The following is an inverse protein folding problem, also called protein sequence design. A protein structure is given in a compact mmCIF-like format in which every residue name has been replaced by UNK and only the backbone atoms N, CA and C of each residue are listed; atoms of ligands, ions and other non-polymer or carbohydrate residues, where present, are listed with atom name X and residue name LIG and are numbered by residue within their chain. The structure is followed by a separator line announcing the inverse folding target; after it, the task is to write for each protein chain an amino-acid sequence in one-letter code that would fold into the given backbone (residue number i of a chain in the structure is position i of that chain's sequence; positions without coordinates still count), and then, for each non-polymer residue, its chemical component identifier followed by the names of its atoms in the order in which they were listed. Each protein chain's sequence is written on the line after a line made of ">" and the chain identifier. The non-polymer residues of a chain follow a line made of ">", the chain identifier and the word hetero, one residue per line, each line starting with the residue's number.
data_IF_837331666412
#
_entry.id   IF_837331666412
#
_cell.length_a   1.000
_cell.length_b   1.000
_cell.length_c   1.000
_cell.angle_alpha   90.00
_cell.angle_beta   90.00
_cell.angle_gamma   90.00
#
_symmetry.space_group_name_H-M   'P 1'
#
loop_
_entity.id
_entity.type
_entity.pdbx_description
1 polymer ?
#
# COMPACT_ATOMS: atom_id res chain seq x y z
N UNK A 1 -0.20 -16.34 -19.51
CA UNK A 1 0.82 -15.99 -20.52
C UNK A 1 1.34 -15.32 -19.36
N UNK A 2 3.21 -15.59 -18.83
CA UNK A 2 3.83 -15.27 -18.50
C UNK A 2 4.33 -13.75 -18.20
N UNK A 3 4.61 -12.74 -17.39
CA UNK A 3 4.99 -11.27 -16.94
C UNK A 3 5.82 -11.28 -18.95
N UNK A 4 6.26 -9.93 -19.72
CA UNK A 4 6.65 -9.68 -20.46
C UNK A 4 8.34 -9.52 -19.74
N UNK A 5 8.26 -9.32 -18.06
CA UNK A 5 9.87 -9.11 -17.56
C UNK A 5 9.28 -9.63 -16.27
N UNK A 6 10.69 -11.00 -16.37
CA UNK A 6 10.36 -11.93 -15.16
C UNK A 6 10.98 -11.67 -14.11
N UNK A 7 10.92 -10.50 -13.79
CA UNK A 7 11.79 -10.05 -12.82
C UNK A 7 11.03 -9.59 -11.34
N UNK A 8 9.70 -9.19 -12.02
CA UNK A 8 9.10 -8.42 -10.91
C UNK A 8 7.61 -9.20 -10.46
N UNK A 9 7.12 -9.70 -11.29
CA UNK A 9 6.02 -10.74 -10.45
C UNK A 9 5.95 -11.25 -11.92
N UNK A 10 6.50 -12.67 -11.85
CA UNK A 10 6.60 -13.57 -12.60
C UNK A 10 5.66 -14.84 -13.21
N UNK A 11 4.73 -14.79 -11.54
CA UNK A 11 3.68 -15.29 -12.23
C UNK A 11 2.71 -14.76 -12.17
N UNK A 12 2.38 -13.61 -12.78
CA UNK A 12 1.42 -12.50 -13.00
C UNK A 12 0.65 -12.52 -14.04
N UNK A 13 -0.13 -11.74 -13.91
CA UNK A 13 -1.07 -11.33 -15.35
C UNK A 13 0.29 -10.67 -16.13
N UNK A 14 -0.22 -10.27 -17.67
CA UNK A 14 0.53 -9.63 -18.21
C UNK A 14 -0.06 -8.32 -17.75
N UNK A 15 0.85 -7.31 -17.82
CA UNK A 15 0.89 -5.87 -17.25
C UNK A 15 -0.05 -4.67 -18.69
N UNK A 16 -1.21 -4.95 -18.39
CA UNK A 16 -1.93 -3.86 -19.79
C UNK A 16 -2.74 -2.84 -18.63
N UNK A 17 -2.42 -2.71 -17.35
CA UNK A 17 -3.26 -1.45 -16.58
C UNK A 17 -3.27 -0.47 -16.99
N UNK A 18 -3.69 0.48 -17.03
CA UNK A 18 -3.38 2.18 -16.85
C UNK A 18 -2.22 2.46 -15.92
N UNK A 19 -1.71 2.09 -14.84
CA UNK A 19 -1.36 2.31 -13.46
C UNK A 19 -0.23 2.16 -13.63
N UNK A 20 0.26 0.66 -14.22
CA UNK A 20 1.49 0.35 -13.98
C UNK A 20 1.89 -0.26 -15.11
N UNK A 21 3.31 -0.23 -15.13
CA UNK A 21 3.99 -1.47 -16.47
C UNK A 21 5.00 -2.57 -15.63
N UNK A 22 5.22 -3.42 -16.78
CA UNK A 22 6.13 -4.66 -16.74
C UNK A 22 7.56 -4.22 -15.33
N UNK A 23 7.60 -2.70 -15.36
CA UNK A 23 9.01 -2.55 -14.59
C UNK A 23 8.53 -2.56 -12.82
N UNK A 24 7.06 -2.52 -12.45
CA UNK A 24 6.97 -2.18 -10.95
C UNK A 24 5.55 -3.53 -10.60
N UNK A 25 5.83 -3.91 -9.44
CA UNK A 25 5.01 -4.41 -8.92
C UNK A 25 3.42 -3.76 -9.13
N UNK A 26 2.32 -4.38 -9.84
CA UNK A 26 0.80 -3.74 -9.80
C UNK A 26 0.25 -3.85 -8.09
N UNK A 27 -0.62 -2.62 -7.98
CA UNK A 27 -0.78 -3.43 -6.40
C UNK A 27 -2.53 -4.04 -6.37
N UNK A 28 -2.54 -4.80 -7.99
CA UNK A 28 -4.01 -5.02 -7.80
C UNK A 28 -2.90 -6.53 -8.09
N UNK A 29 -2.09 -7.43 -8.02
CA UNK A 29 -1.67 -8.70 -8.56
C UNK A 29 -1.68 -9.01 -6.90
N UNK A 30 -1.39 -10.41 -6.92
CA UNK A 30 -1.60 -11.14 -5.74
C UNK A 30 -0.29 -11.37 -4.68
N UNK A 31 0.72 -10.88 -5.16
CA UNK A 31 2.14 -10.84 -5.14
C UNK A 31 1.87 -9.34 -3.60
N UNK A 32 1.43 -8.00 -4.31
CA UNK A 32 1.44 -6.84 -3.70
C UNK A 32 0.40 -7.09 -2.44
N UNK A 33 -0.62 -7.47 -2.94
CA UNK A 33 -1.78 -7.75 -1.71
C UNK A 33 -1.38 -8.66 -0.41
N UNK A 34 -0.16 -9.82 -0.74
CA UNK A 34 0.43 -10.40 0.14
C UNK A 34 1.15 -9.22 1.20
N UNK A 35 2.43 -8.44 0.42
CA UNK A 35 2.60 -7.71 1.21
C UNK A 35 2.03 -6.69 1.87
N UNK A 36 0.86 -6.07 1.32
CA UNK A 36 -0.39 -5.40 2.12
C UNK A 36 -0.51 -5.90 3.46
N UNK A 37 -0.81 -7.16 3.23
CA UNK A 37 -1.40 -7.94 4.27
C UNK A 37 -0.76 -8.05 5.57
N UNK A 38 1.09 -8.29 5.20
CA UNK A 38 1.68 -8.83 5.92
C UNK A 38 2.08 -7.71 6.62
N UNK A 39 1.99 -6.59 6.00
CA UNK A 39 2.64 -5.30 6.66
C UNK A 39 1.53 -4.47 7.44
N UNK A 40 -0.13 -4.67 7.31
CA UNK A 40 -1.47 -4.74 7.95
C UNK A 40 -1.03 -5.94 9.01
N UNK A 41 -0.49 -6.80 9.19
CA UNK A 41 -0.88 -7.94 10.53
C UNK A 41 0.15 -7.78 11.22
N UNK A 42 1.51 -7.61 10.58
CA UNK A 42 2.88 -7.07 11.92
C UNK A 42 2.56 -5.71 12.25
N UNK A 43 2.10 -4.72 11.54
CA UNK A 43 2.31 -3.44 12.44
C UNK A 43 1.18 -3.54 13.80
N UNK A 44 -0.08 -4.32 13.52
CA UNK A 44 -1.20 -4.33 14.42
C UNK A 44 -0.77 -5.28 15.27
N UNK A 45 0.39 -5.71 15.70
CA UNK A 45 0.75 -7.26 16.01
C UNK A 45 1.79 -6.79 17.13
N UNK A 46 2.60 -5.25 16.60
CA UNK A 46 3.84 -4.99 16.96
C UNK A 46 3.49 -3.56 18.45
N UNK A 47 2.01 -1.99 17.81
CA UNK A 47 1.68 -1.72 17.93
C UNK A 47 0.15 -1.88 19.17
N UNK A 48 -0.53 -3.28 18.60
CA UNK A 48 -1.37 -3.58 19.92
C UNK A 48 -2.53 -2.93 19.27
N UNK A 49 -2.58 -2.34 18.01
CA UNK A 49 -3.41 -1.51 17.10
C UNK A 49 -4.71 -2.30 16.69
N UNK A 50 -6.17 -1.91 16.63
CA UNK A 50 -7.06 -2.57 15.65
C UNK A 50 -6.97 -2.48 14.64
N UNK A 51 -6.35 -1.38 14.20
CA UNK A 51 -6.55 -1.17 12.84
C UNK A 51 -4.73 -0.53 12.49
N UNK A 52 -4.73 -0.25 11.02
CA UNK A 52 -3.63 0.44 10.66
C UNK A 52 -3.63 0.94 9.14
N UNK A 53 -3.39 2.44 8.85
CA UNK A 53 -3.62 2.80 7.58
C UNK A 53 -1.91 3.12 7.17
N UNK A 54 -1.79 3.06 5.94
CA UNK A 54 -0.59 2.93 5.30
C UNK A 54 -0.73 4.71 3.74
N UNK A 55 -0.11 5.83 4.39
CA UNK A 55 -0.17 6.81 3.88
C UNK A 55 1.02 7.25 2.70
N UNK A 56 0.95 7.07 1.54
CA UNK A 56 1.84 7.65 0.74
C UNK A 56 2.60 8.64 0.94
N UNK A 57 3.91 8.34 1.27
CA UNK A 57 4.53 10.17 1.38
C UNK A 57 5.42 9.82 2.46
N UNK A 58 5.76 11.17 3.48
CA UNK A 58 6.71 10.80 4.60
C UNK A 58 5.68 11.03 5.71
N UNK A 59 6.20 10.75 6.93
CA UNK A 59 5.60 10.99 8.35
C UNK A 59 5.14 12.44 8.22
N UNK A 60 4.80 13.52 7.57
CA UNK A 60 4.84 14.75 7.67
C UNK A 60 2.78 14.01 7.24
N UNK A 61 2.79 13.44 6.24
CA UNK A 61 1.44 13.54 5.30
C UNK A 61 0.85 12.47 6.33
N UNK A 62 1.37 11.64 7.20
CA UNK A 62 0.30 11.01 8.15
C UNK A 62 -0.16 11.64 8.94
N UNK A 63 1.00 12.63 9.71
CA UNK A 63 0.12 13.46 10.92
C UNK A 63 -1.11 14.31 9.88
N UNK A 64 -0.72 15.28 9.10
CA UNK A 64 -1.79 15.36 8.32
C UNK A 64 -3.34 14.85 8.14
N UNK A 65 -2.96 14.09 7.64
CA UNK A 65 -3.90 13.10 7.42
C UNK A 65 -5.04 12.70 8.47
N UNK A 66 -4.24 12.75 9.49
CA UNK A 66 -5.10 12.85 10.93
C UNK A 66 -5.65 13.82 11.54
N UNK A 67 -5.00 15.03 11.43
CA UNK A 67 -5.11 16.20 11.67
C UNK A 67 -6.35 16.31 10.71
N UNK A 68 -6.41 16.09 9.27
CA UNK A 68 -7.70 16.17 8.46
C UNK A 68 -8.68 15.47 9.13
N UNK A 69 -8.53 14.24 9.09
CA UNK A 69 -10.08 13.37 9.42
C UNK A 69 -10.34 13.34 10.92
N UNK A 70 -9.38 14.12 11.95
CA UNK A 70 -10.09 14.29 13.48
C UNK A 70 -10.25 15.54 13.63
N UNK A 71 -10.14 16.44 13.58
CA UNK A 71 -10.00 17.60 14.03
C UNK A 71 -10.61 18.54 13.00
N UNK A 72 -10.75 18.69 11.83
CA UNK A 72 -11.75 19.07 11.22
C UNK A 72 -13.07 20.18 11.74
N UNK A 73 -12.98 21.11 12.58
CA UNK A 73 -13.91 22.45 13.36
C UNK A 73 -12.93 22.54 14.50
N UNK A 74 -12.05 21.86 14.63
CA UNK A 74 -11.51 22.09 15.61
C UNK A 74 -10.45 23.69 15.64
N UNK A 75 -10.57 24.59 16.30
CA UNK A 75 -9.70 25.85 16.11
C UNK A 75 -8.14 25.97 16.85
N UNK A 76 -7.46 25.75 16.84
CA UNK A 76 -5.93 26.01 17.15
C UNK A 76 -5.95 27.30 18.30
#
# INVERSE_FOLDING_TARGET
>A
MPALLNTVDPDGLLEFSVVFTDRSLNHMSKSFQGVMRDISGMLKEVYNADGVALVPGGGTYAMEAVARQFANGEHA
#
